data_IF_641286241694
#
_entry.id   IF_641286241694
#
_cell.length_a   1.000
_cell.length_b   1.000
_cell.length_c   1.000
_cell.angle_alpha   90.00
_cell.angle_beta   90.00
_cell.angle_gamma   90.00
#
_symmetry.space_group_name_H-M   'P 1'
#
loop_
_entity.id
_entity.type
_entity.pdbx_description
1 polymer ?
#
# COMPACT_ATOMS: atom_id res chain seq x y z
N UNK A 1 26.17 -8.89 -17.36
CA UNK A 1 25.75 -8.17 -18.57
C UNK A 1 24.10 -7.69 -18.23
N UNK A 2 24.05 -5.98 -18.79
CA UNK A 2 22.81 -5.72 -18.31
C UNK A 2 21.91 -6.39 -19.86
N UNK A 3 20.54 -6.74 -19.57
CA UNK A 3 19.89 -7.05 -20.81
C UNK A 3 19.59 -5.45 -21.52
N UNK A 4 19.71 -5.14 -23.05
CA UNK A 4 19.18 -3.96 -23.14
C UNK A 4 18.08 -3.13 -22.96
N UNK A 5 18.03 -2.56 -22.39
CA UNK A 5 16.86 -1.16 -22.29
C UNK A 5 15.61 -1.22 -23.36
N UNK A 6 14.99 -2.04 -23.23
CA UNK A 6 13.81 -1.82 -24.18
C UNK A 6 12.62 -1.16 -23.64
N UNK A 7 12.39 -0.20 -24.37
CA UNK A 7 11.01 0.87 -24.43
C UNK A 7 11.01 1.66 -23.34
N UNK A 8 11.45 2.56 -23.02
CA UNK A 8 10.78 3.46 -21.59
C UNK A 8 9.18 3.84 -21.85
N UNK A 9 9.01 3.78 -22.73
CA UNK A 9 7.34 3.59 -23.01
C UNK A 9 6.50 1.86 -22.54
N UNK A 10 4.98 2.28 -23.14
CA UNK A 10 4.50 1.70 -23.29
C UNK A 10 4.42 1.36 -25.18
N UNK A 11 4.22 0.11 -25.75
CA UNK A 11 4.36 0.05 -26.81
C UNK A 11 2.65 0.63 -27.70
N UNK A 12 3.14 1.66 -28.85
CA UNK A 12 1.95 2.54 -29.52
C UNK A 12 0.39 1.85 -29.43
N UNK A 13 0.30 0.76 -29.80
CA UNK A 13 -1.17 -0.22 -29.45
C UNK A 13 -1.63 -0.49 -27.72
N UNK A 14 -0.62 -0.57 -27.01
CA UNK A 14 -0.97 -0.52 -25.68
C UNK A 14 -1.41 0.97 -24.98
N UNK A 15 -0.23 1.98 -25.66
CA UNK A 15 -1.01 3.40 -25.15
C UNK A 15 -2.16 3.69 -25.93
N UNK A 16 -2.80 3.14 -26.89
CA UNK A 16 -4.04 3.56 -27.62
C UNK A 16 -4.90 2.78 -26.58
N UNK A 17 -5.07 1.61 -26.41
CA UNK A 17 -6.45 0.72 -25.60
C UNK A 17 -6.29 1.19 -24.10
N UNK A 18 -5.09 1.95 -23.19
CA UNK A 18 -4.89 2.76 -22.48
C UNK A 18 -5.82 4.25 -22.12
N UNK A 19 -5.50 4.80 -23.50
CA UNK A 19 -6.13 5.63 -23.87
C UNK A 19 -7.55 5.70 -23.79
N UNK A 20 -7.99 4.64 -24.51
CA UNK A 20 -9.80 3.87 -24.81
C UNK A 20 -10.00 3.83 -23.44
N UNK A 21 -9.98 3.29 -22.36
CA UNK A 21 -10.50 3.30 -21.40
C UNK A 21 -10.54 4.62 -20.17
N UNK A 22 -9.41 5.40 -20.78
CA UNK A 22 -9.72 7.28 -20.30
C UNK A 22 -10.45 7.44 -20.83
N UNK A 23 -10.97 7.29 -22.21
CA UNK A 23 -11.87 8.32 -22.83
C UNK A 23 -13.44 7.38 -22.59
N UNK A 24 -13.07 6.05 -21.87
CA UNK A 24 -14.59 5.52 -21.97
C UNK A 24 -15.49 5.90 -20.60
N UNK A 25 -14.37 5.76 -19.76
CA UNK A 25 -14.55 6.03 -18.34
C UNK A 25 -14.71 7.70 -17.76
N UNK A 26 -14.80 8.63 -18.58
CA UNK A 26 -14.79 10.00 -19.17
C UNK A 26 -16.03 10.11 -19.87
N UNK A 27 -16.58 9.72 -20.44
CA UNK A 27 -17.71 9.64 -20.94
C UNK A 27 -18.81 9.19 -20.55
N UNK A 28 -18.52 7.92 -19.97
CA UNK A 28 -19.98 7.32 -19.18
C UNK A 28 -19.58 8.03 -17.89
N UNK A 29 -18.68 8.03 -17.29
CA UNK A 29 -18.55 8.82 -15.69
C UNK A 29 -19.46 10.26 -16.28
N UNK A 30 -19.28 11.09 -17.21
CA UNK A 30 -19.53 12.46 -17.23
C UNK A 30 -18.73 12.96 -16.84
N UNK A 31 -17.33 12.89 -16.86
CA UNK A 31 -16.25 13.44 -15.96
C UNK A 31 -15.95 14.63 -17.00
N UNK A 32 -15.54 16.06 -16.05
CA UNK A 32 -15.28 16.81 -17.01
C UNK A 32 -14.34 17.02 -17.40
N UNK A 33 -13.03 16.72 -16.83
CA UNK A 33 -11.53 16.28 -17.33
C UNK A 33 -11.21 14.56 -16.31
N UNK A 34 -10.42 13.79 -17.22
CA UNK A 34 -10.20 13.09 -16.46
C UNK A 34 -8.38 12.29 -17.39
N UNK A 35 -7.35 12.99 -15.69
CA UNK A 35 -6.12 12.30 -16.43
C UNK A 35 -5.52 10.96 -15.69
N UNK A 36 -4.44 10.28 -16.40
CA UNK A 36 -4.53 8.97 -15.63
C UNK A 36 -2.97 8.92 -16.17
N UNK A 37 -2.28 7.95 -15.30
CA UNK A 37 -1.05 7.01 -15.79
C UNK A 37 -0.71 5.88 -15.47
N UNK A 38 0.17 4.95 -16.08
CA UNK A 38 0.78 3.93 -15.36
C UNK A 38 2.60 3.82 -15.40
N UNK A 39 2.29 3.52 -13.72
CA UNK A 39 3.97 3.81 -13.63
C UNK A 39 4.37 1.88 -13.94
N UNK A 40 5.60 1.77 -14.54
CA UNK A 40 6.11 0.42 -14.20
C UNK A 40 7.42 0.36 -14.03
N UNK A 41 8.38 -0.15 -12.95
CA UNK A 41 9.68 -0.46 -13.21
C UNK A 41 10.44 0.93 -12.73
N UNK A 42 9.74 2.02 -11.73
CA UNK A 42 10.16 2.63 -11.16
C UNK A 42 9.80 3.73 -11.73
N UNK A 43 8.95 3.84 -12.71
CA UNK A 43 8.71 5.41 -13.51
C UNK A 43 7.34 5.18 -14.05
N UNK A 44 6.96 6.71 -14.72
CA UNK A 44 5.85 6.99 -15.19
C UNK A 44 5.98 6.26 -17.08
N UNK A 45 5.82 5.20 -17.16
CA UNK A 45 5.51 4.15 -18.52
C UNK A 45 4.56 4.73 -19.63
N UNK A 46 3.51 5.52 -19.03
CA UNK A 46 2.31 5.72 -20.12
C UNK A 46 1.20 6.87 -19.11
N UNK A 47 1.26 8.11 -19.90
CA UNK A 47 0.11 8.97 -19.30
C UNK A 47 -0.50 9.17 -20.25
N UNK A 48 -2.16 9.51 -20.18
CA UNK A 48 -3.26 9.62 -20.82
C UNK A 48 -3.92 11.20 -20.04
N UNK A 49 -4.71 11.82 -21.24
CA UNK A 49 -5.59 12.74 -20.82
C UNK A 49 -6.87 12.88 -21.28
N UNK A 50 -8.33 12.96 -21.04
CA UNK A 50 -9.66 13.33 -21.98
C UNK A 50 -10.33 14.16 -21.14
N UNK A 51 -11.34 14.67 -21.85
CA UNK A 51 -12.09 15.65 -21.54
C UNK A 51 -12.07 16.89 -22.16
N UNK A 52 -13.08 18.02 -21.77
CA UNK A 52 -13.14 19.45 -22.51
C UNK A 52 -12.96 20.19 -21.58
N UNK A 53 -12.75 20.34 -20.22
CA UNK A 53 -12.71 21.04 -18.92
C UNK A 53 -10.76 20.76 -18.98
N UNK A 54 -9.96 20.50 -19.44
CA UNK A 54 -8.53 20.26 -19.62
C UNK A 54 -8.28 21.59 -20.18
N UNK A 55 -7.49 22.22 -19.26
CA UNK A 55 -6.78 23.55 -19.65
C UNK A 55 -5.88 23.95 -21.12
N UNK A 56 -6.46 24.36 -21.99
CA UNK A 56 -5.59 24.28 -23.03
C UNK A 56 -4.69 24.91 -23.23
N UNK A 57 -4.03 25.78 -22.18
CA UNK A 57 -2.54 26.40 -22.27
C UNK A 57 -1.53 25.59 -21.33
N UNK A 58 -1.81 24.36 -21.11
CA UNK A 58 -1.44 23.50 -19.94
C UNK A 58 -0.89 22.29 -20.36
N UNK A 59 0.69 21.84 -19.83
CA UNK A 59 0.33 20.12 -20.05
C UNK A 59 -0.40 19.82 -19.02
N UNK A 60 -1.58 18.80 -19.12
CA UNK A 60 -2.74 18.12 -18.40
C UNK A 60 -2.03 17.20 -17.21
N UNK A 61 -0.46 17.01 -17.40
CA UNK A 61 -0.23 16.05 -17.04
C UNK A 61 0.38 17.03 -15.38
N UNK A 62 0.59 18.40 -15.84
CA UNK A 62 1.57 19.18 -14.92
C UNK A 62 0.43 20.28 -14.67
N UNK A 63 -0.89 19.84 -14.81
CA UNK A 63 -2.11 20.22 -13.84
C UNK A 63 -2.67 19.82 -12.37
N UNK A 64 -2.31 20.48 -11.16
CA UNK A 64 -2.98 20.21 -10.26
C UNK A 64 -4.73 19.54 -9.77
N UNK A 65 -4.19 18.59 -9.33
CA UNK A 65 -5.89 18.37 -8.46
C UNK A 65 -5.98 18.07 -6.77
N UNK A 66 -7.27 18.49 -6.71
CA UNK A 66 -6.81 17.72 -5.22
C UNK A 66 -7.31 16.31 -4.97
N UNK A 67 -6.15 16.03 -4.20
CA UNK A 67 -6.10 14.15 -3.98
C UNK A 67 -7.21 13.49 -3.28
N UNK A 68 -7.88 14.21 -2.07
CA UNK A 68 -8.64 13.94 -1.17
C UNK A 68 -7.92 13.12 -0.33
N UNK A 69 -8.66 11.73 0.31
CA UNK A 69 -7.78 10.85 1.15
C UNK A 69 -6.58 10.54 0.81
N UNK A 70 -6.09 10.59 -0.78
CA UNK A 70 -4.71 9.92 -0.81
C UNK A 70 -3.71 10.75 0.57
N UNK A 71 -3.97 12.25 0.41
CA UNK A 71 -3.40 12.64 1.69
C UNK A 71 -3.41 11.74 2.94
N UNK A 72 -4.15 10.87 3.53
CA UNK A 72 -3.76 10.21 4.57
C UNK A 72 -2.87 8.85 4.04
N UNK A 73 -2.40 8.34 3.40
CA UNK A 73 -0.71 7.96 2.95
C UNK A 73 0.26 8.99 3.55
N UNK A 74 -0.02 9.99 3.42
CA UNK A 74 1.19 11.00 3.28
C UNK A 74 1.25 11.48 5.78
N UNK A 75 0.17 11.41 6.06
CA UNK A 75 0.35 11.34 7.19
C UNK A 75 0.46 10.12 7.94
N UNK A 76 -0.21 8.63 7.49
CA UNK A 76 0.22 7.45 8.00
C UNK A 76 1.88 7.40 7.96
N UNK A 77 2.32 7.53 6.71
CA UNK A 77 3.97 7.76 5.83
C UNK A 77 4.91 8.13 7.89
N UNK A 78 4.50 9.31 7.90
CA UNK A 78 4.80 10.41 8.77
C UNK A 78 4.74 9.52 10.15
N UNK A 79 3.70 8.81 10.64
CA UNK A 79 3.32 8.16 11.94
C UNK A 79 4.47 6.97 11.79
N UNK A 80 4.66 6.63 10.47
CA UNK A 80 5.55 5.26 10.67
C UNK A 80 7.07 5.53 10.28
N UNK A 81 7.44 6.77 10.22
CA UNK A 81 8.70 7.17 10.57
C UNK A 81 8.92 7.26 11.89
N UNK A 82 7.62 8.14 12.33
CA UNK A 82 7.93 8.15 13.90
C UNK A 82 8.18 6.88 14.61
N UNK A 83 7.18 5.74 13.81
CA UNK A 83 7.60 4.38 14.56
C UNK A 83 9.08 4.13 14.28
N UNK A 84 9.36 3.67 12.68
CA UNK A 84 10.64 3.56 12.55
C UNK A 84 12.04 4.07 13.58
N UNK A 85 11.81 5.45 13.72
CA UNK A 85 12.69 6.40 14.69
C UNK A 85 12.47 6.10 16.39
N UNK A 86 11.89 5.22 16.50
CA UNK A 86 11.66 4.77 17.84
C UNK A 86 11.15 5.98 19.03
N UNK A 87 10.28 6.66 18.12
CA UNK A 87 9.57 7.93 19.35
C UNK A 87 8.43 7.37 19.15
N UNK A 88 8.12 6.80 18.90
CA UNK A 88 6.08 5.91 19.18
C UNK A 88 5.93 4.67 17.91
N UNK A 89 4.69 3.77 19.14
CA UNK A 89 5.07 2.80 19.27
C UNK A 89 3.47 2.54 18.69
N UNK A 90 2.99 1.56 17.56
CA UNK A 90 1.96 1.38 16.83
C UNK A 90 0.51 1.20 18.03
N UNK A 91 0.95 0.30 19.34
CA UNK A 91 0.07 0.20 20.02
C UNK A 91 -0.11 0.91 21.23
N UNK A 92 0.29 1.84 20.91
CA UNK A 92 0.62 2.90 22.44
C UNK A 92 -0.42 4.22 21.59
N UNK A 93 -1.54 4.31 23.33
CA UNK A 93 -2.81 5.63 22.91
C UNK A 93 -1.85 6.95 22.19
N UNK A 94 -3.08 7.09 21.65
CA UNK A 94 -2.59 8.61 21.05
C UNK A 94 -2.60 9.63 22.09
N UNK A 95 -3.36 9.61 23.32
CA UNK A 95 -3.26 10.78 24.38
C UNK A 95 -1.89 11.06 25.27
N UNK A 96 -0.83 9.59 24.89
CA UNK A 96 0.77 9.77 25.41
C UNK A 96 1.42 11.37 24.75
N UNK A 97 0.63 11.75 23.34
CA UNK A 97 0.88 12.68 22.74
C UNK A 97 0.31 14.10 22.97
N UNK A 98 -1.13 13.67 22.80
CA UNK A 98 -2.12 14.40 22.54
C UNK A 98 -2.94 14.82 24.13
N UNK A 99 -2.50 14.11 24.95
CA UNK A 99 -3.16 13.81 26.71
C UNK A 99 -4.80 13.75 26.76
N UNK A 100 -5.44 14.41 27.65
CA UNK A 100 -7.09 14.44 27.73
C UNK A 100 -7.85 14.61 26.63
N UNK A 101 -7.71 14.59 25.44
CA UNK A 101 -8.80 14.68 24.16
C UNK A 101 -9.61 13.54 23.79
N UNK A 102 -10.46 13.75 23.23
CA UNK A 102 -11.90 12.94 23.21
C UNK A 102 -11.37 12.02 21.89
N UNK A 103 -11.15 10.68 22.15
CA UNK A 103 -10.61 9.81 21.48
C UNK A 103 -9.14 9.84 21.69
N UNK A 104 -8.35 10.17 21.97
CA UNK A 104 -7.02 10.08 22.53
C UNK A 104 -6.79 8.20 22.95
N UNK A 105 -7.55 8.17 23.47
CA UNK A 105 -7.77 6.98 24.12
C UNK A 105 -7.29 5.50 23.28
N UNK A 106 -7.80 6.07 22.01
CA UNK A 106 -7.34 4.89 20.91
C UNK A 106 -5.94 4.77 20.36
N UNK A 107 -5.32 3.75 20.12
CA UNK A 107 -3.98 3.31 19.40
C UNK A 107 -3.91 4.05 18.39
N UNK A 108 -2.55 4.04 17.89
CA UNK A 108 -1.96 4.70 17.09
C UNK A 108 -2.51 3.83 15.16
N UNK A 109 -2.11 2.36 15.98
CA UNK A 109 -2.63 1.41 15.09
C UNK A 109 -3.66 1.21 14.71
N UNK A 110 -5.12 1.34 15.59
CA UNK A 110 -6.53 1.63 15.61
C UNK A 110 -6.74 2.64 14.74
N UNK A 111 -6.13 3.95 14.81
CA UNK A 111 -6.33 4.72 14.00
C UNK A 111 -5.87 4.85 12.15
N UNK A 112 -4.64 4.56 12.51
CA UNK A 112 -3.82 4.54 10.87
C UNK A 112 -5.22 2.87 10.13
N UNK A 113 -5.35 1.84 10.83
CA UNK A 113 -5.84 0.83 10.26
C UNK A 113 -7.50 1.18 10.23
N UNK A 114 -8.21 1.92 10.43
CA UNK A 114 -9.90 2.34 10.54
C UNK A 114 -10.35 1.35 11.21
N UNK A 115 -9.88 0.97 12.39
CA UNK A 115 -10.64 0.26 13.35
C UNK A 115 -10.43 0.82 14.42
N UNK A 116 -10.57 1.90 15.00
CA UNK A 116 -10.79 2.67 16.53
C UNK A 116 -11.72 2.68 16.86
N UNK A 117 -13.07 2.97 15.63
CA UNK A 117 -14.65 2.57 16.03
C UNK A 117 -15.35 3.80 16.66
N UNK A 118 -14.26 4.77 16.05
CA UNK A 118 -14.60 6.50 15.89
C UNK A 118 -15.71 6.84 15.04
N UNK A 119 -16.39 7.95 15.07
CA UNK A 119 -17.28 8.51 14.10
C UNK A 119 -16.01 8.84 12.94
N UNK A 120 -16.96 8.85 11.70
CA UNK A 120 -16.12 8.95 10.68
C UNK A 120 -15.99 10.48 10.55
N UNK A 121 -16.54 11.52 10.91
CA UNK A 121 -16.43 12.78 10.61
C UNK A 121 -16.43 13.73 11.97
N UNK A 122 -16.17 14.53 11.88
CA UNK A 122 -16.04 15.60 13.05
C UNK A 122 -17.29 16.17 13.39
N UNK A 123 -17.69 16.16 14.46
CA UNK A 123 -19.20 17.13 14.97
C UNK A 123 -19.06 18.95 14.86
N UNK A 124 -20.11 18.66 13.80
CA UNK A 124 -20.22 19.99 13.48
C UNK A 124 -21.10 20.58 11.95
N UNK A 125 -20.41 21.53 11.06
CA UNK A 125 -20.80 21.05 9.55
C UNK A 125 -20.07 20.25 8.89
N UNK A 126 -20.57 20.24 7.71
CA UNK A 126 -19.94 19.23 6.43
C UNK A 126 -18.33 19.78 6.41
N UNK A 127 -17.20 19.59 6.81
CA UNK A 127 -15.86 20.22 6.61
C UNK A 127 -15.47 20.24 5.65
N UNK A 128 -15.64 19.42 4.72
CA UNK A 128 -15.17 19.65 3.21
C UNK A 128 -15.75 20.37 2.55
N UNK A 129 -16.63 21.33 2.77
CA UNK A 129 -17.54 22.43 2.14
C UNK A 129 -17.54 23.79 2.95
N UNK A 130 -16.75 23.11 4.48
CA UNK A 130 -17.32 24.32 5.78
C UNK A 130 -15.58 24.98 5.36
N UNK A 131 -15.03 26.25 6.00
CA UNK A 131 -13.70 26.92 6.30
C UNK A 131 -13.73 25.48 7.69
N UNK A 132 -12.24 25.63 7.61
CA UNK A 132 -11.56 24.62 8.61
C UNK A 132 -11.49 24.62 9.94
N UNK A 133 -11.61 24.21 10.86
CA UNK A 133 -11.24 24.19 12.35
C UNK A 133 -9.75 24.89 12.85
N UNK A 134 -9.90 25.42 13.73
CA UNK A 134 -8.61 25.09 14.72
C UNK A 134 -8.53 24.05 15.11
N UNK A 135 -7.13 23.43 15.89
CA UNK A 135 -6.96 22.15 16.59
C UNK A 135 -8.19 22.19 18.18
N UNK A 136 -8.08 23.42 18.52
CA UNK A 136 -8.66 23.34 19.64
C UNK A 136 -10.11 23.60 19.95
N UNK A 137 -10.79 24.37 18.52
CA UNK A 137 -12.32 24.03 18.01
C UNK A 137 -12.75 22.79 17.84
N UNK A 138 -11.96 21.76 17.18
CA UNK A 138 -12.03 21.02 16.75
C UNK A 138 -11.98 19.47 17.68
N UNK A 139 -11.08 19.76 18.35
CA UNK A 139 -10.97 18.92 19.72
C UNK A 139 -11.83 19.10 20.52
N UNK A 140 -12.46 20.15 21.03
CA UNK A 140 -13.55 20.61 21.92
C UNK A 140 -14.92 20.29 21.33
N UNK A 141 -15.07 19.93 19.99
CA UNK A 141 -16.13 19.41 19.41
C UNK A 141 -16.50 17.80 19.34
N UNK A 142 -15.54 17.81 19.60
CA UNK A 142 -15.20 15.92 19.49
C UNK A 142 -14.76 15.31 20.73
N UNK A 143 -15.13 15.36 22.59
CA UNK A 143 -15.22 15.32 23.24
C UNK A 143 -14.81 13.55 23.70
N UNK A 144 -15.30 12.96 22.60
CA UNK A 144 -14.99 11.04 22.40
C UNK A 144 -16.51 10.07 22.83
N UNK A 145 -17.62 11.22 22.63
CA UNK A 145 -19.07 10.80 23.44
C UNK A 145 -19.72 10.05 21.93
N UNK A 146 -19.30 10.04 20.81
CA UNK A 146 -19.94 10.10 19.36
C UNK A 146 -19.08 8.74 19.06
N UNK A 147 -18.22 8.14 19.70
CA UNK A 147 -18.00 6.70 19.65
C UNK A 147 -18.79 5.80 18.71
N UNK A 148 -19.19 5.45 17.71
CA UNK A 148 -19.88 4.52 16.97
C UNK A 148 -19.87 2.88 17.16
N UNK A 149 -18.96 2.46 17.65
CA UNK A 149 -18.34 1.03 17.51
C UNK A 149 -17.64 0.78 18.81
N UNK A 150 -17.10 -0.28 18.99
CA UNK A 150 -15.80 -0.27 19.97
C UNK A 150 -14.47 -0.29 18.97
N UNK A 151 -13.49 0.13 19.57
CA UNK A 151 -12.17 0.24 19.34
C UNK A 151 -12.01 -1.05 19.09
N UNK A 152 -10.62 -1.23 17.71
CA UNK A 152 -10.23 -2.37 17.14
C UNK A 152 -11.02 -3.60 17.02
N UNK A 153 -12.09 -3.53 16.79
CA UNK A 153 -12.82 -4.75 16.37
C UNK A 153 -13.34 -5.15 14.55
N UNK A 154 -14.03 -3.61 14.60
CA UNK A 154 -14.39 -3.58 12.71
C UNK A 154 -13.86 -2.55 12.47
N UNK A 155 -13.43 -2.63 10.89
CA UNK A 155 -13.02 -1.52 10.36
C UNK A 155 -14.22 -0.73 10.20
N UNK A 156 -14.23 0.93 10.04
CA UNK A 156 -14.96 1.77 10.35
C UNK A 156 -14.75 3.16 9.49
N UNK A 157 -14.47 3.61 8.53
CA UNK A 157 -13.63 4.95 8.07
C UNK A 157 -13.96 5.82 9.00
N UNK A 158 -12.88 6.73 9.37
CA UNK A 158 -12.45 7.89 10.27
C UNK A 158 -11.60 9.19 9.16
N UNK A 159 -12.15 9.51 8.72
CA UNK A 159 -11.34 11.17 8.42
C UNK A 159 -11.02 11.93 9.53
N UNK A 160 -11.71 12.32 11.07
CA UNK A 160 -11.48 12.64 12.57
C UNK A 160 -10.86 11.83 12.91
N UNK A 161 -10.13 10.64 12.71
CA UNK A 161 -8.78 9.35 13.41
C UNK A 161 -8.12 10.55 12.76
N UNK A 162 -7.65 10.60 11.11
CA UNK A 162 -6.67 10.93 10.60
C UNK A 162 -6.35 12.77 10.82
N UNK A 163 -7.00 13.31 11.48
CA UNK A 163 -6.99 14.83 12.20
C UNK A 163 -6.00 14.77 13.41
N UNK A 164 -6.22 13.50 14.32
CA UNK A 164 -6.16 13.28 15.24
C UNK A 164 -4.18 12.67 15.10
N UNK A 165 -4.17 11.67 13.64
CA UNK A 165 -2.76 11.28 13.71
C UNK A 165 -1.81 12.93 13.24
N UNK A 166 -2.81 13.11 12.18
CA UNK A 166 -1.76 14.06 11.83
C UNK A 166 -1.57 15.67 13.35
N UNK A 167 -2.23 15.78 13.97
CA UNK A 167 -1.81 15.98 14.95
C UNK A 167 -0.64 15.48 15.80
N UNK A 168 -1.17 14.51 16.11
CA UNK A 168 0.38 13.15 16.77
C UNK A 168 1.48 13.44 16.03
N UNK A 169 1.38 13.71 14.77
CA UNK A 169 2.94 13.90 14.26
C UNK A 169 3.46 15.21 14.86
N UNK A 170 2.57 16.52 13.90
CA UNK A 170 2.95 17.70 14.23
C UNK A 170 3.67 18.13 15.66
N UNK A 171 2.96 17.73 17.30
CA UNK A 171 3.84 17.75 18.34
C UNK A 171 4.90 17.13 18.30
N UNK A 172 4.79 15.91 18.28
CA UNK A 172 6.11 14.88 18.24
C UNK A 172 7.43 15.82 17.02
N UNK A 173 6.92 15.94 16.52
CA UNK A 173 7.61 16.52 15.39
C UNK A 173 8.43 18.23 15.69
N UNK A 174 6.85 19.02 16.46
CA UNK A 174 7.63 20.48 17.13
C UNK A 174 7.12 21.42 15.15
N UNK A 175 6.72 20.95 14.83
CA UNK A 175 6.35 21.21 13.29
C UNK A 175 4.89 21.55 13.16
N UNK A 176 4.03 22.02 11.79
CA UNK A 176 3.34 21.86 11.59
C UNK A 176 2.78 21.08 10.72
N UNK A 177 1.67 19.96 10.72
CA UNK A 177 1.88 18.80 9.98
C UNK A 177 2.01 18.89 8.26
N UNK A 178 1.30 20.05 7.89
CA UNK A 178 2.27 20.68 6.31
C UNK A 178 3.69 20.48 6.23
N UNK A 179 4.30 21.24 7.19
CA UNK A 179 6.01 21.66 7.36
C UNK A 179 6.52 19.80 7.75
N UNK A 180 5.71 19.15 8.46
CA UNK A 180 6.31 17.66 8.47
C UNK A 180 6.30 16.90 7.30
N UNK A 181 5.42 16.86 6.04
CA UNK A 181 4.89 16.31 4.66
C UNK A 181 5.79 16.87 3.94
N UNK A 182 5.89 18.39 4.21
CA UNK A 182 6.91 18.70 2.98
C UNK A 182 8.41 18.37 3.66
N UNK A 183 9.01 18.26 3.86
CA UNK A 183 10.18 18.34 4.39
C UNK A 183 10.25 16.82 4.56
N UNK A 184 9.68 16.02 5.00
CA UNK A 184 10.05 14.46 5.22
C UNK A 184 9.52 13.69 4.43
N UNK A 185 8.89 13.83 3.27
CA UNK A 185 8.21 13.22 2.47
C UNK A 185 8.40 13.53 0.79
N UNK A 186 7.52 14.92 0.64
CA UNK A 186 8.01 15.73 -0.51
C UNK A 186 8.86 16.48 -1.12
N UNK A 187 9.86 17.11 0.09
CA UNK A 187 11.36 17.29 -1.12
C UNK A 187 12.42 16.08 -1.21
N UNK A 188 12.30 14.82 -0.10
CA UNK A 188 13.29 14.12 -0.15
C UNK A 188 12.79 13.21 -1.39
N UNK A 189 11.53 13.01 -1.96
CA UNK A 189 11.05 12.38 -2.98
C UNK A 189 10.69 13.74 -4.83
N UNK A 190 11.20 15.16 -4.15
CA UNK A 190 11.33 15.62 -4.98
C UNK A 190 9.93 15.77 -6.15
N UNK A 191 8.77 15.87 -5.32
CA UNK A 191 7.53 16.72 -5.34
C UNK A 191 6.96 17.81 -5.47
N UNK A 192 7.63 18.68 -6.29
CA UNK A 192 7.44 20.48 -5.80
C UNK A 192 6.66 20.56 -6.99
N UNK A 193 5.29 19.97 -6.75
CA UNK A 193 3.90 20.65 -7.55
C UNK A 193 2.77 19.67 -6.73
N UNK A 194 3.40 19.16 -5.31
CA UNK A 194 2.26 18.73 -4.34
C UNK A 194 2.08 20.22 -3.24
N UNK A 195 1.23 20.59 -3.10
CA UNK A 195 0.74 21.63 -2.51
C UNK A 195 -0.44 21.66 -1.20
N UNK A 196 -0.23 22.17 -0.83
CA UNK A 196 -1.49 22.14 0.58
C UNK A 196 -3.00 23.13 -0.08
N UNK A 197 -2.11 24.11 -0.89
CA UNK A 197 -3.62 25.11 -1.90
C UNK A 197 -2.91 24.95 -3.24
N UNK A 198 -3.59 25.39 -3.98
CA UNK A 198 -3.25 25.19 -5.22
C UNK A 198 -2.16 26.24 -5.61
N UNK A 199 -1.09 25.97 -6.48
CA UNK A 199 0.41 26.98 -6.69
C UNK A 199 0.41 26.96 -8.38
N UNK A 200 0.11 27.65 -8.97
CA UNK A 200 -0.08 27.42 -10.53
C UNK A 200 -1.26 26.56 -11.33
N UNK A 201 -1.15 25.74 -12.24
CA UNK A 201 -2.39 25.54 -12.81
C UNK A 201 -3.00 24.35 -12.12
N UNK A 202 -3.93 24.49 -12.17
CA UNK A 202 -5.11 23.52 -11.21
C UNK A 202 -6.83 23.68 -11.59
N UNK A 203 -7.07 22.60 -11.73
CA UNK A 203 -8.20 22.06 -12.14
C UNK A 203 -9.14 22.65 -11.46
N UNK A 204 -10.04 23.31 -12.01
CA UNK A 204 -11.31 23.74 -11.07
C UNK A 204 -12.75 22.21 -10.75
N UNK A 205 -12.76 22.12 -9.75
CA UNK A 205 -13.67 21.11 -9.19
C UNK A 205 -15.11 21.14 -9.98
N UNK A 206 -15.72 20.51 -10.19
CA UNK A 206 -16.87 20.59 -10.85
C UNK A 206 -17.81 19.75 -10.15
N UNK A 207 -19.00 20.17 -9.82
CA UNK A 207 -20.52 19.18 -9.34
C UNK A 207 -21.41 19.38 -10.57
N UNK A 208 -21.27 17.81 -11.11
CA UNK A 208 -22.34 17.46 -12.63
C UNK A 208 -23.53 17.65 -11.79
N UNK A 209 -24.53 18.16 -12.31
CA UNK A 209 -25.45 18.18 -12.40
C UNK A 209 -26.56 16.48 -12.64
N UNK A 210 -26.99 15.69 -12.31
CA UNK A 210 -27.08 14.48 -12.23
C UNK A 210 -28.19 14.12 -13.69
N UNK A 211 -29.05 15.02 -13.63
CA UNK A 211 -30.49 15.09 -14.67
C UNK A 211 -29.54 16.20 -16.16
N UNK A 212 -29.33 17.37 -15.77
CA UNK A 212 -29.30 18.52 -16.69
C UNK A 212 -27.64 18.63 -17.37
N UNK A 213 -26.85 17.69 -16.77
CA UNK A 213 -25.20 17.52 -16.59
C UNK A 213 -24.70 18.56 -17.53
N UNK A 214 -25.44 19.45 -16.33
CA UNK A 214 -24.74 21.49 -16.32
C UNK A 214 -23.84 21.06 -15.52
N UNK A 215 -22.37 21.75 -15.61
CA UNK A 215 -21.64 22.08 -14.97
C UNK A 215 -21.55 22.98 -13.23
N UNK A 216 -21.44 23.07 -12.14
CA UNK A 216 -21.25 23.96 -11.37
C UNK A 216 -19.98 24.17 -10.42
N UNK A 217 -19.33 24.91 -10.17
CA UNK A 217 -18.25 24.97 -9.18
C UNK A 217 -18.45 24.46 -7.72
N UNK A 218 -17.42 23.83 -7.50
CA UNK A 218 -17.36 23.39 -6.11
C UNK A 218 -16.33 24.45 -5.51
N UNK A 219 -16.38 24.84 -4.59
CA UNK A 219 -15.29 25.93 -3.81
C UNK A 219 -14.23 24.79 -3.33
N UNK A 220 -13.20 25.51 -3.57
CA UNK A 220 -11.65 25.01 -2.85
C UNK A 220 -11.52 25.22 -1.37
N UNK A 221 -12.28 24.57 0.18
CA UNK A 221 -12.19 25.67 1.19
C UNK A 221 -10.60 24.98 1.51
N UNK A 222 -9.70 25.66 2.53
CA UNK A 222 -9.05 24.98 3.43
C UNK A 222 -9.59 24.45 4.71
N UNK A 223 -9.43 23.10 5.02
CA UNK A 223 -9.96 22.54 5.83
C UNK A 223 -9.11 22.11 7.26
N UNK A 224 -8.33 22.52 7.57
CA UNK A 224 -7.40 23.23 8.47
C UNK A 224 -7.18 22.17 9.67
N UNK A 225 -7.68 21.84 10.62
CA UNK A 225 -6.97 20.97 11.51
C UNK A 225 -7.64 19.42 10.90
N UNK A 226 -8.80 19.73 9.38
CA UNK A 226 -8.83 18.36 9.38
C UNK A 226 -8.03 17.54 7.75
N UNK A 227 -7.24 19.02 7.78
CA UNK A 227 -6.06 18.86 6.77
C UNK A 227 -5.51 17.77 6.25
N UNK A 228 -4.72 16.95 7.47
CA UNK A 228 -4.16 15.53 7.30
C UNK A 228 -5.43 14.44 6.81
N UNK A 229 -6.20 14.68 6.54
CA UNK A 229 -7.76 13.64 6.18
C UNK A 229 -7.60 13.97 4.21
N UNK A 230 -7.41 15.18 3.66
CA UNK A 230 -7.65 15.15 2.64
C UNK A 230 -7.33 16.90 1.86
N UNK A 231 -6.44 17.55 2.35
CA UNK A 231 -6.35 18.39 1.79
C UNK A 231 -4.90 18.77 0.31
N UNK A 232 -4.76 17.96 0.46
CA UNK A 232 -3.42 18.27 -0.95
C UNK A 232 -3.95 17.91 -1.73
N UNK A 233 -3.16 18.92 -2.80
CA UNK A 233 -3.41 19.07 -4.33
C UNK A 233 -2.12 18.49 -5.18
N UNK A 234 -1.83 17.26 -6.00
CA UNK A 234 -0.68 17.12 -6.79
C UNK A 234 -1.29 17.09 -7.85
N UNK A 235 0.05 17.16 -9.12
CA UNK A 235 -0.32 16.62 -10.91
C UNK A 235 -0.16 15.35 -10.74
N UNK A 236 -0.70 14.59 -12.05
CA UNK A 236 0.17 12.94 -12.37
C UNK A 236 1.52 12.82 -12.36
N UNK A 237 2.25 13.71 -12.64
CA UNK A 237 3.73 13.52 -12.72
C UNK A 237 4.25 13.73 -11.18
N UNK A 238 4.06 14.35 -9.75
CA UNK A 238 3.95 14.04 -8.63
C UNK A 238 3.93 12.69 -8.50
N UNK A 239 1.91 12.55 -8.40
CA UNK A 239 1.51 11.01 -8.01
C UNK A 239 2.45 9.63 -8.69
N UNK A 240 2.60 9.92 -9.85
CA UNK A 240 3.61 8.96 -10.86
C UNK A 240 4.80 8.58 -9.69
N UNK A 241 5.48 9.73 -9.21
CA UNK A 241 7.07 9.85 -8.63
C UNK A 241 6.67 8.95 -7.27
N UNK A 242 5.24 9.49 -6.71
CA UNK A 242 4.99 8.85 -5.12
C UNK A 242 4.37 7.53 -5.40
N UNK A 243 3.38 6.69 -6.27
CA UNK A 243 3.35 5.21 -6.78
C UNK A 243 4.58 4.73 -6.99
N UNK A 244 6.17 5.18 -7.76
CA UNK A 244 7.30 4.73 -7.25
C UNK A 244 7.75 4.28 -6.02
N UNK A 245 7.36 5.47 -5.35
CA UNK A 245 8.19 4.82 -3.75
C UNK A 245 6.86 4.27 -2.89
N UNK A 246 5.78 4.23 -3.25
CA UNK A 246 4.97 2.94 -2.83
C UNK A 246 5.42 1.81 -3.34
N UNK A 247 5.76 1.53 -4.66
CA UNK A 247 6.59 0.09 -4.91
C UNK A 247 8.13 -0.07 -4.30
N UNK A 248 8.94 0.93 -4.72
CA UNK A 248 10.55 0.49 -4.31
C UNK A 248 10.82 0.82 -2.74
N UNK A 249 9.87 1.85 -2.26
CA UNK A 249 10.37 2.62 -1.29
C UNK A 249 11.67 3.78 -1.30
N UNK A 250 11.92 4.32 -0.54
CA UNK A 250 13.31 5.68 -0.03
C UNK A 250 13.85 5.40 0.87
N UNK A 251 14.78 5.61 1.06
CA UNK A 251 16.11 5.51 1.99
C UNK A 251 15.86 6.19 3.42
N UNK A 252 15.31 7.72 2.79
CA UNK A 252 15.08 9.12 3.98
C UNK A 252 13.61 9.02 4.40
N UNK A 253 12.97 8.25 3.30
CA UNK A 253 11.05 8.50 3.72
C UNK A 253 10.94 7.01 4.37
N UNK A 254 10.62 6.10 3.64
CA UNK A 254 10.51 4.34 4.30
C UNK A 254 10.89 3.65 3.36
N UNK A 255 11.65 3.05 3.70
CA UNK A 255 11.79 1.33 2.95
C UNK A 255 10.82 0.56 2.47
N UNK A 256 11.04 -0.23 1.45
CA UNK A 256 10.37 -1.21 0.94
C UNK A 256 9.49 -2.03 1.73
N UNK A 257 10.14 -2.44 2.63
CA UNK A 257 9.48 -3.52 3.39
C UNK A 257 8.95 -2.99 4.45
N UNK A 258 9.32 -2.40 5.22
CA UNK A 258 8.09 -0.84 5.94
C UNK A 258 6.66 -0.90 5.22
N UNK A 259 7.29 -0.15 3.99
CA UNK A 259 5.94 -0.52 3.20
C UNK A 259 5.11 -1.40 2.64
N UNK A 260 5.60 -2.54 2.73
CA UNK A 260 5.34 -4.33 3.03
C UNK A 260 4.07 -4.19 4.04
N UNK A 261 5.12 -3.91 5.13
CA UNK A 261 4.03 -4.38 6.70
C UNK A 261 2.98 -3.35 6.80
N UNK A 262 3.53 -2.19 5.72
CA UNK A 262 2.18 -1.29 6.32
C UNK A 262 1.09 -1.33 5.28
N UNK A 263 1.44 -2.15 4.14
CA UNK A 263 0.15 -2.90 3.32
C UNK A 263 -0.45 -4.40 3.60
N UNK A 264 0.22 -4.33 4.61
CA UNK A 264 -0.51 -6.10 5.26
C UNK A 264 -1.92 -5.42 5.77
N UNK A 265 -2.92 -6.67 5.64
CA UNK A 265 -4.02 -5.90 6.65
C UNK A 265 -4.50 -5.89 7.50
N UNK A 266 -4.70 -5.14 8.55
CA UNK A 266 -4.96 -4.41 9.52
C UNK A 266 -6.38 -4.75 10.27
N UNK A 267 -7.05 -4.23 9.61
CA UNK A 267 -8.87 -4.46 9.15
C UNK A 267 -9.50 -4.87 7.83
N UNK A 268 -10.85 -4.82 7.98
CA UNK A 268 -11.70 -5.04 6.89
C UNK A 268 -13.08 -4.86 7.44
N UNK A 269 -13.97 -5.60 6.52
CA UNK A 269 -15.17 -5.40 6.65
C UNK A 269 -15.35 -7.17 6.39
N UNK A 270 -15.98 -7.49 7.31
CA UNK A 270 -16.73 -9.56 6.92
C UNK A 270 -17.73 -9.49 5.97
N UNK A 271 -18.63 -8.37 5.39
CA UNK A 271 -19.56 -7.87 4.47
C UNK A 271 -18.76 -8.04 3.58
N UNK A 272 -18.22 -8.01 3.09
CA UNK A 272 -17.38 -7.21 1.99
C UNK A 272 -16.41 -8.48 1.79
N UNK A 273 -16.30 -9.16 2.33
CA UNK A 273 -15.16 -10.85 2.31
C UNK A 273 -13.56 -10.29 2.36
N UNK A 274 -13.07 -10.89 1.07
CA UNK A 274 -11.46 -10.57 0.87
C UNK A 274 -11.88 -9.48 -0.35
N UNK A 275 -13.08 -8.78 -0.41
CA UNK A 275 -12.94 -7.20 -1.48
C UNK A 275 -12.33 -6.15 -1.31
N UNK A 276 -12.30 -6.07 0.33
CA UNK A 276 -11.47 -5.16 0.90
C UNK A 276 -10.69 -5.27 2.13
N UNK A 277 -9.61 -4.66 2.29
CA UNK A 277 -9.31 -4.12 3.56
C UNK A 277 -8.20 -3.04 3.81
N UNK A 278 -7.75 -2.91 4.94
CA UNK A 278 -7.40 -2.02 5.52
C UNK A 278 -5.98 -2.23 5.80
N UNK A 279 -4.53 -1.87 5.35
CA UNK A 279 -3.50 -1.52 6.38
C UNK A 279 -3.38 -0.17 7.40
N UNK A 280 -1.62 -0.18 7.38
CA UNK A 280 -1.48 0.88 7.93
C UNK A 280 -1.59 2.40 7.32
N UNK A 281 -3.10 2.81 6.37
CA UNK A 281 -3.12 4.06 6.15
C UNK A 281 -3.46 3.77 4.56
N UNK A 282 -3.48 2.29 4.32
CA UNK A 282 -3.37 2.03 2.35
C UNK A 282 -4.81 0.75 2.56
N UNK A 283 -5.53 1.52 1.83
CA UNK A 283 -6.24 0.55 1.21
C UNK A 283 -6.10 -0.59 0.23
N UNK A 284 -6.35 -1.75 0.46
CA UNK A 284 -5.92 -3.05 -0.03
C UNK A 284 -7.32 -3.34 -0.79
N UNK A 285 -6.78 -3.61 -2.46
CA UNK A 285 -7.77 -4.41 -3.14
C UNK A 285 -7.19 -5.75 -3.89
N UNK A 286 -8.41 -6.57 -4.00
CA UNK A 286 -7.60 -7.75 -4.89
C UNK A 286 -7.20 -7.36 -6.21
N UNK A 287 -6.92 -7.44 -6.69
CA UNK A 287 -6.46 -7.59 -8.69
C UNK A 287 -5.02 -7.44 -9.10
N UNK A 288 -4.66 -7.07 -9.68
CA UNK A 288 -3.54 -6.87 -10.19
C UNK A 288 -2.29 -8.97 -10.35
N UNK A 289 -1.43 -8.89 -9.62
CA UNK A 289 -1.08 -9.97 -9.10
C UNK A 289 -1.34 -11.09 -7.72
N UNK A 290 -2.70 -10.26 -7.15
CA UNK A 290 -3.69 -10.53 -6.36
C UNK A 290 -3.68 -9.56 -5.27
N UNK A 291 -3.29 -8.62 -5.13
CA UNK A 291 -3.22 -7.62 -4.31
C UNK A 291 -2.54 -6.57 -4.74
N UNK A 292 -3.32 -5.27 -4.71
CA UNK A 292 -3.29 -3.82 -5.25
C UNK A 292 -3.30 -2.94 -3.40
N UNK A 293 -2.21 -2.35 -3.86
CA UNK A 293 -2.47 -1.27 -2.08
C UNK A 293 -1.70 -0.01 -2.67
N UNK A 294 -2.70 1.24 -1.68
CA UNK A 294 -2.54 2.42 -2.23
C UNK A 294 -3.95 3.19 -1.27
N UNK A 295 -4.36 3.76 -1.91
CA UNK A 295 -5.29 4.86 -1.44
C UNK A 295 -6.47 5.48 -2.77
N UNK A 296 -7.72 5.39 -2.35
CA UNK A 296 -8.61 6.75 -3.15
C UNK A 296 -8.54 7.93 -2.34
N UNK A 297 -9.60 8.72 -3.44
CA UNK A 297 -9.11 10.19 -3.25
C UNK A 297 -10.60 10.86 -3.69
N UNK A 298 -11.72 11.35 -2.63
CA UNK A 298 -12.74 12.02 -3.02
C UNK A 298 -12.54 13.66 -2.22
N UNK A 299 -12.90 14.61 -2.75
CA UNK A 299 -13.25 15.90 -2.41
C UNK A 299 -14.33 16.34 -3.11
N UNK A 300 -15.01 17.14 -2.53
CA UNK A 300 -16.05 18.15 -3.41
C UNK A 300 -15.22 18.83 -4.76
N UNK A 301 -15.88 18.24 -6.10
CA UNK A 301 -15.40 18.92 -7.32
C UNK A 301 -13.90 17.56 -7.78
N UNK A 302 -13.57 16.78 -7.05
CA UNK A 302 -12.52 15.67 -6.88
C UNK A 302 -12.61 14.30 -6.83
N UNK A 303 -12.33 13.33 -7.55
CA UNK A 303 -12.04 11.85 -7.42
C UNK A 303 -10.50 11.82 -7.98
N UNK A 304 -9.65 10.90 -7.02
CA UNK A 304 -8.63 10.50 -7.56
C UNK A 304 -8.43 8.91 -6.81
N UNK A 305 -7.02 8.66 -7.38
CA UNK A 305 -6.42 7.20 -6.77
C UNK A 305 -5.25 7.13 -7.04
N UNK A 306 -4.55 6.31 -6.26
CA UNK A 306 -3.19 5.75 -6.83
C UNK A 306 -3.13 4.60 -6.05
N UNK A 307 -2.87 3.33 -6.74
CA UNK A 307 -2.62 2.14 -6.93
C UNK A 307 -1.51 1.91 -7.00
N UNK A 308 -0.87 0.46 -6.36
CA UNK A 308 0.31 -0.38 -6.68
C UNK A 308 0.23 -1.59 -6.67
N UNK A 309 1.13 -2.39 -7.62
CA UNK A 309 1.12 -3.69 -7.69
C UNK A 309 2.29 -4.07 -7.29
N UNK A 310 3.13 -4.12 -6.27
CA UNK A 310 4.51 -4.66 -5.77
C UNK A 310 4.94 -5.70 -6.76
N UNK A 311 4.11 -6.60 -6.65
CA UNK A 311 4.88 -7.76 -7.68
C UNK A 311 5.53 -7.46 -8.73
N UNK A 312 4.32 -7.04 -9.33
CA UNK A 312 4.50 -6.15 -10.71
C UNK A 312 5.45 -5.46 -11.07
N UNK A 313 5.72 -4.51 -9.89
CA UNK A 313 6.63 -3.29 -9.85
C UNK A 313 5.18 -2.10 -11.24
N UNK A 314 4.27 -2.31 -10.87
CA UNK A 314 3.37 -1.52 -11.87
C UNK A 314 2.07 -0.37 -10.75
N UNK A 315 2.17 0.34 -11.12
CA UNK A 315 1.32 1.21 -10.98
C UNK A 315 0.18 2.02 -11.87
N UNK A 316 -1.05 2.27 -11.36
CA UNK A 316 -1.89 3.45 -11.92
C UNK A 316 -2.43 4.79 -11.14
N UNK A 317 -2.17 5.69 -11.76
CA UNK A 317 -2.49 6.71 -10.62
C UNK A 317 -4.12 7.09 -12.13
N UNK A 318 -5.07 8.19 -11.12
CA UNK A 318 -6.29 8.64 -11.97
C UNK A 318 -6.63 9.80 -11.07
N UNK A 319 -6.85 10.92 -11.59
CA UNK A 319 -7.49 12.53 -11.30
C UNK A 319 -8.47 12.39 -11.94
N UNK A 320 -9.48 13.01 -11.36
CA UNK A 320 -11.07 14.06 -12.22
C UNK A 320 -11.81 15.00 -11.65
N UNK A 321 -11.60 15.81 -12.20
CA UNK A 321 -12.70 17.16 -11.85
C UNK A 321 -13.86 17.20 -11.60
N UNK A 322 -14.38 15.99 -11.01
CA UNK A 322 -15.50 15.90 -10.58
C UNK A 322 -16.04 14.62 -9.21
N UNK A 323 -16.99 15.06 -7.97
CA UNK A 323 -17.36 14.18 -7.11
C UNK A 323 -17.75 13.05 -7.38
N UNK A 324 -18.54 12.69 -8.59
CA UNK A 324 -18.82 11.48 -8.67
C UNK A 324 -19.39 10.88 -9.88
N UNK A 325 -19.73 9.45 -10.52
CA UNK A 325 -19.49 9.64 -11.84
C UNK A 325 -19.11 8.47 -12.50
N UNK A 326 -17.97 8.30 -11.83
CA UNK A 326 -16.87 6.78 -12.16
C UNK A 326 -16.10 6.33 -11.03
N UNK A 327 -15.94 5.12 -10.89
CA UNK A 327 -14.93 4.16 -9.31
C UNK A 327 -13.49 4.74 -10.27
N UNK A 328 -12.45 5.67 -9.43
CA UNK A 328 -11.47 5.79 -10.14
C UNK A 328 -10.14 4.31 -9.53
N UNK A 329 -10.56 4.09 -8.76
CA UNK A 329 -10.11 2.86 -8.30
C UNK A 329 -10.93 1.18 -9.43
N UNK A 330 -11.84 1.54 -9.78
CA UNK A 330 -12.03 0.64 -10.60
C UNK A 330 -11.50 0.87 -12.47
N UNK A 331 -10.95 2.63 -12.53
CA UNK A 331 -10.24 2.59 -13.94
C UNK A 331 -8.72 2.07 -13.44
N UNK A 332 -8.00 2.68 -12.35
CA UNK A 332 -6.62 2.09 -12.49
C UNK A 332 -6.60 0.79 -11.96
N UNK A 333 -7.74 0.12 -11.49
CA UNK A 333 -7.49 -1.50 -11.95
C UNK A 333 -7.25 -2.04 -13.33
N UNK A 334 -8.31 -1.33 -14.05
CA UNK A 334 -8.36 -1.48 -15.73
C UNK A 334 -7.21 -1.67 -16.41
N UNK A 335 -6.52 -0.27 -16.20
CA UNK A 335 -5.21 0.11 -17.00
C UNK A 335 -4.33 -0.94 -16.50
N UNK A 336 -4.23 -1.41 -15.19
CA UNK A 336 -2.96 -2.20 -14.92
C UNK A 336 -3.30 -3.64 -15.55
N UNK A 337 -4.65 -3.93 -15.80
CA UNK A 337 -5.08 -5.18 -16.15
C UNK A 337 -4.94 -5.28 -17.88
N UNK A 338 -5.15 -4.21 -18.19
CA UNK A 338 -4.89 -3.58 -19.93
C UNK A 338 -3.33 -4.00 -20.05
N UNK A 339 -2.61 -3.33 -19.32
CA UNK A 339 -0.93 -3.39 -19.16
C UNK A 339 -0.62 -4.98 -19.21
N UNK A 340 -1.10 -5.14 -18.34
CA UNK A 340 -0.61 -6.87 -18.05
C UNK A 340 -1.36 -7.94 -18.98
N UNK A 341 -2.15 -7.73 -20.05
CA UNK A 341 -2.45 -8.11 -20.97
C UNK A 341 -2.10 -8.34 -22.33
N UNK A 342 -1.44 -6.74 -22.67
CA UNK A 342 -0.54 -6.04 -24.00
C UNK A 342 0.61 -6.30 -23.73
N UNK A 343 1.42 -6.47 -22.69
CA UNK A 343 2.78 -6.19 -22.39
C UNK A 343 3.05 -7.17 -21.12
N UNK A 344 2.91 -8.20 -20.68
CA UNK A 344 2.60 -8.85 -19.70
C UNK A 344 4.07 -8.85 -18.81
N UNK A 345 3.98 -8.83 -17.62
CA UNK A 345 5.38 -8.62 -16.80
C UNK A 345 6.39 -10.33 -16.85
N UNK A 346 7.24 -9.81 -16.95
CA UNK A 346 8.13 -10.56 -17.28
C UNK A 346 8.90 -11.12 -16.09
N UNK A 347 8.79 -12.56 -15.89
CA UNK A 347 9.25 -13.22 -14.93
C UNK A 347 10.44 -13.16 -14.86
N UNK A 348 11.31 -12.26 -13.77
CA UNK A 348 12.46 -12.31 -13.53
C UNK A 348 13.61 -13.34 -13.88
N UNK A 349 14.49 -12.91 -14.81
CA UNK A 349 15.42 -14.15 -15.17
C UNK A 349 15.75 -14.87 -13.95
N UNK A 350 16.14 -15.95 -14.44
CA UNK A 350 16.74 -17.05 -13.26
C UNK A 350 18.18 -16.21 -12.90
N UNK A 351 18.56 -16.24 -12.04
CA UNK A 351 20.02 -16.08 -11.05
C UNK A 351 20.63 -17.50 -11.16
N UNK A 352 21.65 -17.64 -11.43
CA UNK A 352 22.65 -18.57 -10.58
C UNK A 352 23.06 -18.41 -9.06
N UNK A 353 22.77 -19.40 -8.63
CA UNK A 353 23.54 -19.73 -7.19
C UNK A 353 25.11 -19.10 -7.44
N UNK A 354 25.76 -18.00 -6.85
CA UNK A 354 26.93 -17.68 -7.01
C UNK A 354 27.73 -18.92 -5.69
N UNK A 355 27.66 -19.27 -4.53
CA UNK A 355 27.80 -20.46 -3.83
C UNK A 355 26.55 -20.17 -2.73
N UNK A 356 26.67 -21.55 -2.03
CA UNK A 356 25.80 -22.37 -1.28
C UNK A 356 26.45 -21.83 0.36
N UNK A 357 25.74 -21.05 1.09
CA UNK A 357 26.28 -21.05 2.22
C UNK A 357 26.44 -22.28 3.25
N UNK A 358 27.11 -22.12 3.62
CA UNK A 358 27.85 -23.51 4.64
C UNK A 358 26.59 -24.38 5.42
N UNK A 359 25.73 -22.84 6.30
CA UNK A 359 24.22 -23.31 7.27
C UNK A 359 23.34 -24.51 6.31
N UNK A 360 23.45 -23.88 4.36
CA UNK A 360 22.05 -24.81 3.77
C UNK A 360 22.42 -25.42 3.00
N UNK A 361 23.75 -25.88 2.99
CA UNK A 361 24.52 -27.63 1.66
C UNK A 361 23.63 -28.41 2.22
N UNK A 362 23.65 -28.70 3.57
CA UNK A 362 22.94 -30.07 3.96
C UNK A 362 21.16 -30.01 3.86
N UNK A 363 20.66 -29.02 3.99
CA UNK A 363 19.34 -28.32 3.88
C UNK A 363 18.98 -29.27 1.80
N UNK A 364 19.85 -29.26 0.90
CA UNK A 364 19.52 -29.12 -0.47
C UNK A 364 19.22 -30.54 -0.46
N UNK A 365 18.30 -30.83 -1.80
CA UNK A 365 17.84 -31.82 -2.55
C UNK A 365 16.40 -32.42 -1.89
N UNK A 366 15.96 -33.31 -1.78
CA UNK A 366 14.54 -34.07 -1.45
C UNK A 366 14.39 -34.19 0.03
N UNK A 367 13.19 -33.79 0.59
CA UNK A 367 12.97 -33.90 1.63
C UNK A 367 11.35 -34.44 2.12
N UNK A 368 11.03 -35.48 2.87
CA UNK A 368 9.61 -35.68 3.08
C UNK A 368 9.15 -34.94 4.46
N UNK A 369 7.69 -34.50 4.64
CA UNK A 369 6.78 -34.10 5.57
C UNK A 369 6.26 -35.25 5.87
N UNK A 370 5.83 -36.15 6.72
CA UNK A 370 5.62 -37.48 7.17
C UNK A 370 5.60 -38.20 5.29
N UNK A 371 4.66 -38.91 4.16
CA UNK A 371 5.02 -39.16 3.26
C UNK A 371 5.37 -37.70 2.05
N UNK A 372 4.88 -36.64 2.26
CA UNK A 372 5.17 -35.36 1.50
C UNK A 372 6.42 -35.13 0.99
N UNK A 373 6.64 -34.91 -0.22
CA UNK A 373 8.08 -34.78 -0.79
C UNK A 373 7.77 -33.09 -1.02
N UNK A 374 8.93 -32.53 -0.81
CA UNK A 374 9.41 -31.65 -1.04
C UNK A 374 10.80 -31.23 -1.33
N UNK A 375 11.24 -30.30 -2.49
CA UNK A 375 12.48 -30.07 -2.86
C UNK A 375 12.94 -28.90 -2.37
N UNK A 376 13.84 -28.59 -1.46
CA UNK A 376 14.95 -27.46 -1.26
C UNK A 376 15.66 -27.75 -2.51
N UNK A 377 15.63 -26.26 -2.51
CA UNK A 377 17.04 -25.94 -3.38
C UNK A 377 17.52 -24.81 -3.60
N UNK A 378 18.46 -23.72 -3.93
CA UNK A 378 18.97 -22.53 -3.79
C UNK A 378 18.45 -21.87 -5.16
N UNK A 379 17.64 -20.82 -5.25
CA UNK A 379 16.92 -19.79 -5.78
C UNK A 379 18.03 -18.00 -5.28
N UNK A 380 18.80 -17.84 -5.85
CA UNK A 380 20.21 -16.68 -5.43
C UNK A 380 20.68 -17.06 -4.21
N UNK A 381 20.48 -16.56 -3.83
CA UNK A 381 21.21 -16.38 -1.69
C UNK A 381 19.92 -17.53 -0.82
N UNK A 382 18.73 -17.42 -1.30
CA UNK A 382 17.48 -18.43 -0.48
C UNK A 382 17.74 -20.00 -0.74
N UNK A 383 17.68 -20.33 0.56
CA UNK A 383 16.80 -21.79 0.00
C UNK A 383 15.10 -21.75 0.13
N UNK A 384 14.51 -22.61 -0.91
CA UNK A 384 13.65 -22.34 -1.28
C UNK A 384 12.89 -24.07 -1.51
N UNK A 385 11.66 -24.17 -0.53
CA UNK A 385 11.40 -25.21 -0.28
C UNK A 385 9.97 -25.49 -1.41
N UNK A 386 10.25 -26.22 -2.58
CA UNK A 386 8.74 -26.17 -3.40
C UNK A 386 8.10 -27.92 -3.06
N UNK A 387 6.73 -27.71 -3.40
CA UNK A 387 5.60 -28.86 -3.60
C UNK A 387 4.67 -28.68 -4.69
N UNK A 388 5.10 -30.01 -5.47
CA UNK A 388 5.02 -29.78 -6.57
C UNK A 388 4.51 -28.87 -7.69
N UNK A 389 5.83 -28.01 -7.49
CA UNK A 389 6.52 -27.34 -8.08
C UNK A 389 6.55 -25.82 -7.78
N UNK A 390 5.07 -25.59 -6.86
CA UNK A 390 4.92 -24.67 -6.15
C UNK A 390 5.87 -24.04 -5.01
N UNK A 391 6.59 -22.63 -4.73
CA UNK A 391 6.86 -22.02 -3.52
C UNK A 391 6.39 -22.30 -2.15
N UNK A 392 6.44 -22.82 -1.35
CA UNK A 392 5.84 -23.37 -0.23
C UNK A 392 6.26 -22.34 0.75
N UNK A 393 7.69 -22.25 1.56
CA UNK A 393 8.60 -21.45 2.02
C UNK A 393 9.75 -21.71 1.38
N UNK A 394 10.10 -20.01 2.04
CA UNK A 394 11.96 -19.41 1.45
C UNK A 394 12.24 -18.97 2.95
N UNK A 395 13.55 -19.39 3.16
CA UNK A 395 14.84 -18.92 4.12
C UNK A 395 15.98 -18.30 3.61
N UNK A 396 16.55 -17.94 4.85
CA UNK A 396 18.00 -17.29 4.38
C UNK A 396 18.61 -17.01 5.41
N UNK A 397 19.69 -17.03 5.78
CA UNK A 397 20.77 -17.08 6.54
C UNK A 397 20.74 -15.13 7.18
N UNK A 398 20.42 -15.50 8.47
CA UNK A 398 20.50 -14.37 9.25
C UNK A 398 21.73 -14.28 10.70
N UNK A 399 22.42 -13.43 10.90
CA UNK A 399 23.42 -14.13 11.73
C UNK A 399 23.97 -15.29 11.67
N UNK A 400 23.98 -16.26 10.64
CA UNK A 400 24.54 -17.57 10.76
C UNK A 400 23.30 -18.75 10.98
N UNK A 401 22.03 -17.94 11.33
CA UNK A 401 20.96 -18.75 11.36
C UNK A 401 20.02 -19.08 10.14
N UNK A 402 19.56 -20.16 9.81
CA UNK A 402 18.93 -20.16 8.80
C UNK A 402 17.26 -20.20 9.05
N UNK A 403 16.60 -18.47 8.38
CA UNK A 403 15.44 -18.39 9.12
C UNK A 403 14.54 -18.23 7.77
N UNK A 404 13.18 -18.54 8.19
CA UNK A 404 11.59 -18.81 7.27
C UNK A 404 11.72 -17.05 6.93
N UNK A 405 11.33 -16.66 6.11
CA UNK A 405 11.18 -15.65 5.44
C UNK A 405 9.85 -15.72 4.35
N UNK A 406 8.97 -16.37 4.39
CA UNK A 406 8.13 -16.44 3.23
C UNK A 406 7.22 -17.73 3.90
N UNK A 407 5.88 -18.01 3.48
CA UNK A 407 5.17 -18.64 3.50
C UNK A 407 4.54 -18.99 5.32
N UNK A 408 4.07 -20.27 5.74
CA UNK A 408 3.86 -20.67 6.91
C UNK A 408 5.28 -20.63 8.09
N UNK A 409 6.29 -21.04 7.60
CA UNK A 409 7.45 -20.37 8.54
C UNK A 409 7.97 -19.49 8.66
N UNK A 410 7.55 -18.62 8.36
CA UNK A 410 7.98 -17.24 8.32
C UNK A 410 8.23 -16.78 9.57
N UNK A 411 9.70 -16.33 10.40
CA UNK A 411 10.17 -16.07 11.44
C UNK A 411 10.31 -17.62 11.89
N UNK A 412 10.65 -18.45 11.54
CA UNK A 412 11.03 -19.65 12.37
C UNK A 412 11.86 -20.03 11.57
N UNK A 413 12.44 -20.77 12.72
CA UNK A 413 14.08 -21.12 12.73
C UNK A 413 14.41 -22.77 11.80
N UNK A 414 15.08 -22.60 10.91
CA UNK A 414 15.79 -23.83 10.46
C UNK A 414 16.58 -24.76 10.96
N UNK A 415 16.87 -25.54 11.26
CA UNK A 415 17.60 -26.63 12.09
C UNK A 415 17.82 -28.00 11.28
N UNK A 416 19.10 -27.60 10.45
CA UNK A 416 19.49 -28.58 10.50
C UNK A 416 20.39 -29.75 11.55
N UNK A 417 19.20 -31.09 11.70
CA UNK A 417 19.69 -31.85 13.01
C UNK A 417 20.64 -33.11 13.04
N UNK A 418 21.70 -32.97 13.06
CA UNK A 418 22.99 -34.43 12.49
C UNK A 418 23.14 -35.26 14.05
N UNK A 419 23.14 -36.29 13.37
CA UNK A 419 23.64 -37.60 14.19
C UNK A 419 25.08 -37.20 15.19
N UNK A 420 25.25 -38.26 15.57
CA UNK A 420 26.37 -38.34 16.55
C UNK A 420 27.93 -38.33 15.51
N UNK A 421 27.38 -38.87 14.52
CA UNK A 421 28.30 -39.58 13.30
C UNK A 421 28.93 -38.42 12.28
N UNK A 422 27.84 -37.39 12.70
CA UNK A 422 27.92 -35.55 11.74
C UNK A 422 27.13 -35.93 10.69
N UNK A 423 26.26 -37.18 10.49
CA UNK A 423 25.74 -37.04 9.15
C UNK A 423 24.09 -36.44 9.80
N UNK A 424 23.73 -35.68 8.55
CA UNK A 424 22.42 -35.30 8.55
C UNK A 424 21.23 -35.94 9.21
N UNK A 425 20.86 -35.86 10.36
CA UNK A 425 19.43 -37.12 10.31
C UNK A 425 17.92 -36.45 9.47
N UNK A 426 17.76 -35.20 9.90
CA UNK A 426 16.83 -34.75 9.11
C UNK A 426 16.48 -32.76 9.59
N UNK A 427 15.41 -32.34 8.91
CA UNK A 427 15.40 -30.28 8.81
C UNK A 427 14.21 -30.82 10.21
N UNK A 428 14.50 -30.00 11.33
CA UNK A 428 13.47 -29.22 11.96
C UNK A 428 12.87 -27.71 11.73
N UNK A 429 11.56 -27.46 11.57
CA UNK A 429 11.03 -26.10 11.47
C UNK A 429 9.95 -26.40 12.22
N UNK A 430 10.21 -25.57 13.47
CA UNK A 430 9.02 -25.76 14.47
C UNK A 430 7.92 -26.82 14.61
N UNK A 431 8.93 -28.11 14.69
CA UNK A 431 8.23 -29.38 15.18
C UNK A 431 8.02 -29.83 13.92
N UNK A 432 8.16 -29.13 12.41
CA UNK A 432 7.64 -30.19 10.95
C UNK A 432 8.96 -30.79 10.94
N UNK A 433 9.28 -32.06 11.22
CA UNK A 433 10.35 -32.97 10.59
C UNK A 433 10.16 -33.29 9.18
N UNK A 434 11.56 -32.95 8.78
CA UNK A 434 12.04 -33.05 7.29
C UNK A 434 12.50 -34.37 7.49
N UNK A 435 12.59 -35.17 6.35
CA UNK A 435 12.89 -36.50 6.66
C UNK A 435 13.48 -36.85 5.02
N UNK A 436 14.87 -37.74 4.92
CA UNK A 436 14.93 -37.81 3.63
C UNK A 436 14.25 -39.28 3.02
N UNK A 437 13.57 -39.81 3.29
CA UNK A 437 12.98 -40.96 3.24
C UNK A 437 11.32 -40.84 4.09
N UNK A 438 10.82 -40.83 3.48
CA UNK A 438 8.85 -40.91 3.56
C UNK A 438 8.90 -41.84 5.11
N UNK A 439 8.37 -40.97 6.10
CA UNK A 439 8.24 -41.62 7.54
C UNK A 439 9.63 -42.55 8.01
N UNK A 440 11.03 -41.79 7.86
CA UNK A 440 12.40 -42.33 8.76
C UNK A 440 11.88 -42.85 9.90
N UNK A 441 12.16 -44.22 10.45
CA UNK A 441 12.02 -44.72 11.25
C UNK A 441 13.12 -44.25 12.29
N UNK A 442 14.38 -43.63 12.45
CA UNK A 442 15.55 -43.26 12.81
C UNK A 442 15.07 -42.03 13.25
N UNK A 443 14.24 -40.88 12.56
CA UNK A 443 13.88 -39.66 12.86
C UNK A 443 13.14 -39.51 13.90
N UNK A 444 13.24 -38.38 15.11
CA UNK A 444 12.16 -37.89 16.16
C UNK A 444 10.83 -37.56 15.43
N UNK A 445 10.08 -38.93 15.00
CA UNK A 445 8.78 -38.40 14.44
C UNK A 445 7.20 -38.74 15.44
N UNK A 446 6.89 -36.86 14.98
CA UNK A 446 5.54 -36.59 15.70
C UNK A 446 4.86 -37.60 14.21
N UNK A 447 3.75 -38.69 15.01
CA UNK A 447 3.01 -39.38 13.61
C UNK A 447 3.62 -40.85 13.10
N UNK A 448 4.36 -41.39 13.88
CA UNK A 448 5.07 -42.61 13.22
C UNK A 448 4.32 -44.09 12.68
N UNK A 449 4.77 -44.13 11.42
CA UNK A 449 3.76 -45.20 10.74
C UNK A 449 3.65 -46.43 11.25
N UNK A 450 2.52 -46.68 11.37
CA UNK A 450 2.22 -48.06 12.20
C UNK A 450 2.33 -49.19 10.47
N UNK A 451 3.71 -50.08 10.94
CA UNK A 451 3.69 -51.10 9.76
C UNK A 451 3.94 -51.14 8.60
N UNK A 452 3.96 -52.38 8.13
CA UNK A 452 4.85 -52.50 6.52
C UNK A 452 3.95 -51.76 5.51
N UNK A 453 4.33 -51.83 4.54
CA UNK A 453 4.57 -51.11 3.26
C UNK A 453 2.84 -51.56 2.18
N UNK A 454 2.07 -50.43 1.81
CA UNK A 454 1.66 -50.89 0.52
C UNK A 454 2.46 -50.34 -1.00
#
# INVERSE_FOLDING_TARGET
MSAPAAGVGVADLTGRRLHARVAHAQAEGRLPSVVAGVVRDGRLAWAGAYGADLLEDHDPFDVQYRIGSITKTMTAVLVLQLVRDGRLSLDEPASVVLGDVGYADRTLRSLLAHSSGMQSEPTGSWWERSAGLSWDELAAANDGSGSVLPGQRQFHYSNLGYALLGEVAARVLGESWWDCVLTRILEPLGLHRTTYLPDGAAAQGRSVHPYASTLVDEPATDTGAMAPAGQVWATLGDLATYACFLLDGHPDVLSADLLAEAFGPQSGSAADGLGYAHGLGFQIFPGGSGTLAGHTGSMPGFIATALVDRRRSTGAVVLANATTGYSPAALAIELLEELERCEPTLARPWVATAAVPAELVDALGVWHWGNTPFVFRMEGAALVARRNGVEMYRFVVVDGEVRGTGGYHAGERLHVVRRDDGSVSHLDVATFIYTRTPYDPDAPAPGGHPGPAY
#
